data_IF_509713169426
#
_entry.id   IF_509713169426
#
_cell.length_a   1.000
_cell.length_b   1.000
_cell.length_c   1.000
_cell.angle_alpha   90.00
_cell.angle_beta   90.00
_cell.angle_gamma   90.00
#
_symmetry.space_group_name_H-M   'P 1'
#
loop_
_entity.id
_entity.type
_entity.pdbx_description
1 polymer ?
#
# COMPACT_ATOMS: atom_id res chain seq x y z
N UNK A 1 -19.49 -8.54 -3.10
CA UNK A 1 -18.50 -7.94 -2.11
C UNK A 1 -16.83 -7.87 -3.37
N UNK A 2 -15.79 -7.09 -2.92
CA UNK A 2 -14.54 -7.26 -4.17
C UNK A 2 -13.74 -8.17 -3.13
N UNK A 3 -13.03 -9.24 -4.11
CA UNK A 3 -12.09 -10.24 -3.29
C UNK A 3 -10.71 -8.97 -3.58
N UNK A 4 -9.74 -9.48 -2.52
CA UNK A 4 -8.38 -8.77 -2.54
C UNK A 4 -7.44 -8.96 -3.97
N UNK A 5 -7.14 -8.22 -4.92
CA UNK A 5 -6.18 -8.92 -5.94
C UNK A 5 -5.21 -8.89 -5.54
N UNK A 6 -4.48 -9.52 -6.43
CA UNK A 6 -3.22 -9.83 -6.36
C UNK A 6 -2.05 -8.77 -6.62
N UNK A 7 -1.21 -8.10 -5.82
CA UNK A 7 -1.02 -7.13 -6.31
C UNK A 7 0.56 -6.99 -6.09
N UNK A 8 1.72 -6.64 -7.15
CA UNK A 8 2.97 -6.51 -6.34
C UNK A 8 3.01 -5.21 -5.55
N UNK A 9 4.24 -5.46 -4.81
CA UNK A 9 4.46 -4.37 -3.92
C UNK A 9 4.54 -2.62 -4.78
N UNK A 10 5.66 -2.81 -6.16
CA UNK A 10 5.28 -1.66 -7.22
C UNK A 10 4.27 -0.90 -7.17
N UNK A 11 2.88 -2.30 -7.45
CA UNK A 11 1.81 -1.62 -8.16
C UNK A 11 1.04 -0.80 -6.70
N UNK A 12 1.14 -1.60 -5.68
CA UNK A 12 0.70 -1.49 -4.53
C UNK A 12 0.99 0.11 -4.05
N UNK A 13 2.40 0.25 -4.13
CA UNK A 13 3.09 1.75 -3.66
C UNK A 13 2.51 3.07 -4.92
N UNK A 14 2.49 2.65 -5.95
CA UNK A 14 1.79 3.55 -7.09
C UNK A 14 0.55 3.82 -6.52
N UNK A 15 -0.64 2.45 -6.29
CA UNK A 15 -2.44 2.71 -5.95
C UNK A 15 -1.94 3.72 -4.55
N UNK A 16 -1.30 3.42 -3.52
CA UNK A 16 -1.22 4.36 -2.56
C UNK A 16 -0.63 5.68 -3.04
N UNK A 17 0.25 6.08 -3.68
CA UNK A 17 0.37 7.21 -4.28
C UNK A 17 -0.69 8.15 -4.43
N UNK A 18 -1.62 7.37 -5.33
CA UNK A 18 -2.65 7.93 -6.12
C UNK A 18 -3.53 8.37 -5.05
N UNK A 19 -3.98 7.61 -3.49
CA UNK A 19 -4.36 7.69 -2.66
C UNK A 19 -4.19 8.69 -1.85
N UNK A 20 -3.09 9.95 -2.26
CA UNK A 20 -2.20 10.87 -1.48
C UNK A 20 -1.27 10.86 -0.52
N UNK A 21 -0.69 9.17 -0.61
CA UNK A 21 0.81 8.76 0.25
C UNK A 21 1.80 9.62 -0.49
N UNK A 22 2.60 9.81 0.09
CA UNK A 22 3.98 9.44 -0.50
C UNK A 22 5.33 9.01 -0.15
N UNK A 23 6.08 8.43 -0.82
CA UNK A 23 7.27 7.55 -0.42
C UNK A 23 7.78 8.53 0.60
N UNK A 24 8.16 8.44 1.62
CA UNK A 24 8.76 8.86 3.06
C UNK A 24 10.49 8.26 3.39
N UNK A 25 10.79 7.59 3.08
CA UNK A 25 11.80 6.99 3.02
C UNK A 25 11.88 4.80 2.35
N UNK A 26 12.88 4.77 2.19
CA UNK A 26 12.95 3.40 1.56
C UNK A 26 14.22 2.67 2.62
N UNK A 27 14.36 1.33 3.29
CA UNK A 27 15.04 1.25 4.28
C UNK A 27 14.81 -0.41 3.72
N UNK A 28 16.07 -1.39 3.41
CA UNK A 28 16.33 -2.55 3.13
C UNK A 28 15.18 -3.41 2.50
N UNK A 29 14.95 -2.93 1.59
CA UNK A 29 13.23 -3.59 0.60
C UNK A 29 12.24 -3.54 1.66
N UNK A 30 12.30 -2.29 2.32
CA UNK A 30 10.95 -1.45 2.79
C UNK A 30 10.42 -0.18 2.41
N UNK A 31 9.51 -0.06 2.22
CA UNK A 31 9.00 1.49 1.50
C UNK A 31 8.05 2.21 2.47
N UNK A 32 8.70 3.06 3.16
CA UNK A 32 8.07 3.84 4.32
C UNK A 32 6.92 4.96 3.46
N UNK A 33 5.90 4.91 3.29
CA UNK A 33 4.79 5.42 3.16
C UNK A 33 3.88 6.84 4.19
N UNK A 34 3.84 8.02 4.27
CA UNK A 34 3.29 8.48 4.83
C UNK A 34 2.36 9.81 4.12
N UNK A 35 1.19 10.18 5.02
CA UNK A 35 -0.12 10.81 4.07
C UNK A 35 0.15 12.49 4.75
N UNK A 36 0.09 13.49 4.43
CA UNK A 36 0.46 14.61 4.34
C UNK A 36 -0.72 14.96 5.79
N UNK A 37 -1.69 15.15 5.25
CA UNK A 37 -3.25 15.32 5.93
C UNK A 37 -3.16 14.20 7.17
N UNK A 38 -2.39 12.80 7.29
CA UNK A 38 -2.68 11.90 8.58
C UNK A 38 -1.49 11.72 9.07
N UNK A 39 -0.40 12.91 9.34
CA UNK A 39 0.74 12.62 10.19
C UNK A 39 1.08 11.60 10.98
N UNK A 40 -0.20 11.21 11.84
CA UNK A 40 -0.16 9.55 12.31
C UNK A 40 -0.02 8.30 11.84
N UNK A 41 -0.44 8.31 10.52
CA UNK A 41 -0.15 7.19 9.21
C UNK A 41 1.07 6.72 8.68
N UNK A 42 1.64 5.26 9.42
CA UNK A 42 2.62 5.54 8.41
C UNK A 42 2.37 4.12 8.11
N UNK A 43 2.53 3.78 6.59
CA UNK A 43 2.54 2.37 6.17
C UNK A 43 3.81 1.47 5.89
N UNK A 44 4.04 0.46 5.85
CA UNK A 44 5.60 -0.35 5.57
C UNK A 44 5.03 -1.23 4.95
N UNK A 45 5.46 -1.06 3.50
CA UNK A 45 5.48 -1.95 2.38
C UNK A 45 6.63 -2.55 2.26
N UNK A 46 6.26 -4.09 2.08
CA UNK A 46 7.78 -5.01 2.27
C UNK A 46 7.51 -4.89 0.23
N UNK A 47 8.59 -4.90 0.09
CA UNK A 47 9.25 -5.38 -1.80
C UNK A 47 10.15 -5.94 -1.85
N UNK A 48 9.45 -7.17 -2.48
CA UNK A 48 10.74 -8.56 -2.88
C UNK A 48 10.40 -8.18 -4.12
N UNK A 49 11.19 -7.68 -5.36
CA UNK A 49 11.46 -7.61 -6.26
C UNK A 49 10.10 -7.92 -7.22
N UNK A 50 9.68 -8.88 -7.97
CA UNK A 50 8.41 -8.67 -8.75
C UNK A 50 7.38 -9.86 -7.98
N UNK A 51 7.66 -9.94 -6.79
CA UNK A 51 6.89 -10.84 -5.97
C UNK A 51 5.18 -10.19 -5.42
N UNK A 52 4.49 -10.89 -5.09
CA UNK A 52 3.21 -9.96 -4.59
C UNK A 52 3.21 -9.95 -3.33
N UNK A 53 2.30 -8.68 -2.92
CA UNK A 53 2.27 -8.70 -1.48
C UNK A 53 1.03 -9.79 -0.77
N UNK A 54 1.89 -10.27 0.04
CA UNK A 54 0.81 -11.24 0.98
C UNK A 54 -0.88 -10.89 1.14
N UNK A 55 -1.36 -11.36 1.45
CA UNK A 55 -2.83 -11.08 1.83
C UNK A 55 -2.97 -10.75 2.90
N UNK A 56 -2.47 -11.00 4.13
CA UNK A 56 -2.27 -10.96 5.36
C UNK A 56 -2.06 -9.20 5.59
N UNK A 57 -0.71 -9.17 4.79
CA UNK A 57 0.01 -7.79 4.47
C UNK A 57 -0.35 -7.10 3.65
N UNK A 58 -1.07 -7.00 2.97
CA UNK A 58 -1.89 -6.31 1.90
C UNK A 58 -3.45 -5.68 2.50
N UNK A 59 -4.28 -6.48 3.84
CA UNK A 59 -5.19 -6.36 4.39
C UNK A 59 -4.89 -5.18 5.21
N UNK A 60 -3.69 -5.14 5.98
CA UNK A 60 -3.15 -4.64 7.25
C UNK A 60 -2.83 -3.22 6.19
N UNK A 61 -2.11 -3.34 5.11
CA UNK A 61 -1.78 -2.04 5.15
C UNK A 61 -3.26 -1.35 4.50
N UNK A 62 -4.13 -1.70 3.70
CA UNK A 62 -5.30 -1.40 3.20
C UNK A 62 -6.23 -0.61 4.83
N UNK A 63 -5.93 -1.30 6.04
CA UNK A 63 -6.84 -0.95 7.20
C UNK A 63 -6.06 0.50 7.36
N UNK A 64 -5.16 0.34 7.88
CA UNK A 64 -4.05 1.26 7.69
C UNK A 64 -4.46 2.67 7.01
N UNK A 65 -4.30 2.52 6.15
CA UNK A 65 -4.54 3.43 4.83
C UNK A 65 -6.10 3.86 4.59
N UNK A 66 -6.93 3.47 5.61
CA UNK A 66 -8.30 3.73 5.03
C UNK A 66 -9.02 2.98 3.90
N UNK A 67 -8.46 2.11 3.07
CA UNK A 67 -9.10 2.09 1.58
C UNK A 67 -9.70 0.80 1.95
N UNK A 68 -11.21 0.50 1.03
CA UNK A 68 -11.72 -0.56 0.86
C UNK A 68 -11.12 -1.32 0.22
N UNK A 69 -11.04 -3.04 -0.83
CA UNK A 69 -10.77 -3.61 -1.50
C UNK A 69 -10.52 -2.66 -2.80
N UNK A 70 -12.45 -1.99 -2.96
CA UNK A 70 -13.09 -1.69 -4.63
C UNK A 70 -12.31 -0.69 -4.73
N UNK A 71 -12.01 0.43 -3.67
CA UNK A 71 -11.22 1.77 -3.66
C UNK A 71 -9.68 1.19 -4.59
N UNK A 72 -9.10 0.23 -3.76
CA UNK A 72 -7.85 -0.15 -4.03
C UNK A 72 -7.82 -0.89 -5.61
N UNK A 73 -8.64 -1.43 -6.03
CA UNK A 73 -8.92 -1.95 -7.71
C UNK A 73 -9.19 -0.53 -8.31
N UNK A 74 -9.73 0.50 -8.00
CA UNK A 74 -10.13 1.35 -8.83
C UNK A 74 -8.57 2.04 -8.90
N UNK A 75 -8.12 2.49 -7.72
CA UNK A 75 -6.41 3.40 -7.53
C UNK A 75 -5.12 1.88 -8.35
N UNK A 76 -5.29 1.20 -8.75
CA UNK A 76 -4.28 0.14 -9.54
C UNK A 76 -4.30 0.55 -11.39
#
# INVERSE_FOLDING_TARGET
MTDLPSVSAARLIRALQRAGFFVHHVTGGHYVLKHPDRPAVRIVVPHHGSADVKRGILRAILRQAGLTADELVRLL
#
